data_IF_690441686011
#
_entry.id   IF_690441686011
#
_cell.length_a   1.000
_cell.length_b   1.000
_cell.length_c   1.000
_cell.angle_alpha   90.00
_cell.angle_beta   90.00
_cell.angle_gamma   90.00
#
_symmetry.space_group_name_H-M   'P 1'
#
loop_
_entity.id
_entity.type
_entity.pdbx_description
1 polymer ?
#
# COMPACT_ATOMS: atom_id res chain seq x y z
N UNK A 1 28.30 -2.22 54.58
CA UNK A 1 28.37 -2.86 53.27
C UNK A 1 27.26 -3.15 52.54
N UNK A 2 25.72 -3.83 53.52
CA UNK A 2 24.46 -4.33 52.87
C UNK A 2 23.93 -3.11 52.21
N UNK A 3 24.36 -1.75 53.02
CA UNK A 3 23.52 -0.87 52.41
C UNK A 3 23.87 -0.19 50.87
N UNK A 4 25.37 -0.40 50.90
CA UNK A 4 25.41 0.43 49.81
C UNK A 4 25.71 -0.49 48.47
N UNK A 5 25.90 -1.73 48.81
CA UNK A 5 25.21 -3.05 47.40
C UNK A 5 23.81 -3.09 47.52
N UNK A 6 23.10 -2.24 47.84
CA UNK A 6 21.69 -2.20 47.70
C UNK A 6 21.37 -0.60 46.96
N UNK A 7 22.14 0.18 47.29
CA UNK A 7 21.94 1.77 46.64
C UNK A 7 22.79 0.82 44.82
N UNK A 8 23.87 0.42 44.97
CA UNK A 8 24.31 0.29 43.71
C UNK A 8 23.89 -0.88 42.62
N UNK A 9 22.76 -1.68 43.37
CA UNK A 9 21.37 -2.01 42.27
C UNK A 9 20.43 -1.79 42.37
N UNK A 10 20.10 -0.56 43.20
CA UNK A 10 19.07 0.42 42.64
C UNK A 10 19.51 1.22 41.32
N UNK A 11 20.91 1.68 41.43
CA UNK A 11 21.38 2.94 40.53
C UNK A 11 21.95 1.90 39.19
N UNK A 12 22.21 0.64 39.24
CA UNK A 12 22.17 -0.21 38.06
C UNK A 12 20.29 -0.40 37.63
N UNK A 13 19.65 -0.92 37.96
CA UNK A 13 18.03 -0.84 37.71
C UNK A 13 17.56 0.50 37.24
N UNK A 14 17.92 1.41 37.62
CA UNK A 14 17.27 2.68 37.37
C UNK A 14 18.30 3.02 35.95
N UNK A 15 19.41 2.60 35.44
CA UNK A 15 19.80 3.08 34.48
C UNK A 15 19.55 1.65 33.64
N UNK A 16 19.95 0.45 34.00
CA UNK A 16 18.70 -0.04 33.00
C UNK A 16 17.49 -0.29 32.50
N UNK A 17 17.01 0.54 33.56
CA UNK A 17 15.29 0.29 32.90
C UNK A 17 14.80 1.89 32.18
N UNK A 18 16.47 2.55 31.46
CA UNK A 18 16.32 3.73 30.44
C UNK A 18 17.00 3.02 29.27
N UNK A 19 17.56 1.84 28.58
CA UNK A 19 17.44 1.27 27.92
C UNK A 19 16.20 0.97 26.77
N UNK A 20 15.66 2.47 26.34
CA UNK A 20 14.61 2.02 25.67
C UNK A 20 14.69 1.13 24.38
N UNK A 21 13.81 0.75 24.15
CA UNK A 21 14.13 -0.93 23.26
C UNK A 21 14.11 -0.23 21.79
N UNK A 22 15.98 0.07 21.45
CA UNK A 22 16.55 0.05 20.53
C UNK A 22 15.92 -0.80 19.22
N UNK A 23 14.82 -1.91 19.55
CA UNK A 23 14.27 -3.06 18.90
C UNK A 23 13.34 -2.29 18.17
N UNK A 24 12.89 -1.16 18.47
CA UNK A 24 10.86 -0.53 18.26
C UNK A 24 11.05 0.60 16.94
N UNK A 25 12.76 1.15 16.57
CA UNK A 25 12.45 1.85 15.34
C UNK A 25 12.91 1.16 14.60
N UNK A 26 12.26 0.33 13.81
CA UNK A 26 12.46 -0.57 12.73
C UNK A 26 11.84 0.71 11.65
N UNK A 27 12.75 1.19 11.05
CA UNK A 27 12.45 2.03 9.72
C UNK A 27 11.93 1.02 8.53
N UNK A 28 10.73 0.48 8.93
CA UNK A 28 9.56 0.14 8.08
C UNK A 28 9.45 0.20 6.55
N UNK A 29 10.47 -0.42 5.63
CA UNK A 29 10.05 -0.04 4.18
C UNK A 29 9.09 -0.98 3.75
N UNK A 30 7.80 0.70 3.85
CA UNK A 30 6.63 0.19 3.21
C UNK A 30 6.75 0.53 1.72
N UNK A 31 5.80 0.99 1.22
CA UNK A 31 5.45 0.65 -0.52
C UNK A 31 7.22 2.02 -1.04
N UNK A 32 8.03 1.09 -1.13
CA UNK A 32 9.11 1.76 -1.33
C UNK A 32 8.72 2.74 -3.35
N UNK A 33 10.04 3.18 -3.34
CA UNK A 33 10.50 3.79 -4.47
C UNK A 33 10.60 2.57 -5.52
N UNK A 34 11.14 1.85 -5.22
CA UNK A 34 11.51 0.72 -6.39
C UNK A 34 10.22 0.70 -6.49
N UNK A 35 9.15 -0.11 -5.66
CA UNK A 35 8.26 -0.41 -6.07
C UNK A 35 7.10 0.25 -6.98
N UNK A 36 7.03 1.25 -6.70
CA UNK A 36 6.40 2.46 -7.36
C UNK A 36 6.97 2.37 -8.34
N UNK A 37 8.44 2.55 -8.83
CA UNK A 37 9.31 2.35 -10.31
C UNK A 37 8.70 1.31 -10.87
N UNK A 38 8.74 0.17 -10.07
CA UNK A 38 8.46 -1.40 -11.10
C UNK A 38 6.65 -1.10 -11.31
N UNK A 39 5.81 -1.01 -10.63
CA UNK A 39 4.48 -0.83 -10.79
C UNK A 39 4.17 0.40 -12.09
N UNK A 40 5.04 1.24 -12.18
CA UNK A 40 4.66 2.59 -12.97
C UNK A 40 5.42 1.95 -14.70
N UNK A 41 6.30 1.23 -14.24
CA UNK A 41 7.13 0.49 -15.58
C UNK A 41 6.23 -0.22 -16.42
N UNK A 42 5.56 -1.13 -15.25
CA UNK A 42 4.45 -2.18 -16.11
C UNK A 42 3.42 -2.08 -16.40
N UNK A 43 2.87 -0.82 -15.74
CA UNK A 43 1.62 -0.44 -16.17
C UNK A 43 1.75 0.67 -17.18
N UNK A 44 2.59 0.91 -17.87
CA UNK A 44 3.06 1.96 -19.01
C UNK A 44 3.26 0.98 -20.26
N UNK A 45 3.43 -0.13 -19.67
CA UNK A 45 3.82 -1.11 -21.04
C UNK A 45 2.68 -1.88 -21.12
N UNK A 46 1.75 -2.25 -20.42
CA UNK A 46 0.65 -2.59 -20.36
C UNK A 46 -0.59 -1.63 -21.39
N UNK A 47 -0.33 -0.11 -20.85
CA UNK A 47 -0.86 0.86 -21.43
C UNK A 47 -0.70 1.00 -23.37
N UNK A 48 0.83 1.08 -23.11
CA UNK A 48 1.16 1.42 -24.60
C UNK A 48 0.32 -0.81 -26.00
N UNK A 49 0.58 -1.60 -25.08
CA UNK A 49 -0.06 -2.28 -25.80
C UNK A 49 -1.64 -2.67 -25.72
N UNK A 50 -2.24 -1.85 -24.63
CA UNK A 50 -3.91 -1.80 -25.14
C UNK A 50 -4.10 -0.54 -26.01
N UNK A 51 -2.89 0.15 -26.30
CA UNK A 51 -2.67 1.56 -27.64
C UNK A 51 -2.98 1.08 -28.76
N UNK A 52 -2.20 -0.21 -28.60
CA UNK A 52 -1.68 -0.96 -29.83
C UNK A 52 -3.04 -2.32 -30.34
N UNK A 53 -3.34 -2.56 -29.14
CA UNK A 53 -4.91 -3.28 -29.72
C UNK A 53 -5.75 -2.51 -30.40
N UNK A 54 -6.38 -1.03 -29.61
CA UNK A 54 -7.15 -0.27 -29.86
C UNK A 54 -6.85 0.28 -31.53
N UNK A 55 -5.47 0.05 -31.79
CA UNK A 55 -5.31 0.66 -33.15
C UNK A 55 -5.51 -0.47 -33.97
N UNK A 56 -4.86 -1.52 -33.76
CA UNK A 56 -5.23 -3.04 -34.42
C UNK A 56 -6.88 -3.45 -34.94
N UNK A 57 -7.96 -3.32 -33.97
CA UNK A 57 -9.01 -3.12 -34.01
C UNK A 57 -9.77 -2.11 -34.68
N UNK A 58 -8.87 -0.79 -35.06
CA UNK A 58 -9.28 0.32 -35.83
C UNK A 58 -9.13 0.18 -37.22
N UNK A 59 -7.87 -1.00 -37.94
CA UNK A 59 -7.87 -1.09 -38.98
C UNK A 59 -8.54 -1.71 -40.01
N UNK A 60 -8.45 -1.48 -41.42
CA UNK A 60 -9.78 -1.49 -42.29
C UNK A 60 -9.72 -2.90 -42.52
N UNK A 61 -9.08 -3.72 -41.93
CA UNK A 61 -8.82 -5.64 -41.98
C UNK A 61 -8.59 -5.84 -40.40
N UNK A 62 -9.22 -6.16 -39.82
CA UNK A 62 -8.54 -6.74 -38.23
C UNK A 62 -8.22 -7.74 -38.31
N UNK A 63 -6.91 -7.90 -37.84
CA UNK A 63 -6.14 -9.63 -37.67
C UNK A 63 -6.42 -9.50 -36.14
N UNK A 64 -7.01 -10.50 -35.80
CA UNK A 64 -7.82 -10.93 -34.18
C UNK A 64 -6.59 -11.32 -33.66
N UNK A 65 -5.68 -12.25 -34.16
CA UNK A 65 -4.23 -12.93 -33.55
C UNK A 65 -3.32 -11.91 -33.25
N UNK A 66 -3.14 -10.72 -34.00
CA UNK A 66 -2.57 -9.63 -33.56
C UNK A 66 -3.44 -8.77 -31.96
N UNK A 67 -4.28 -8.19 -32.47
CA UNK A 67 -5.11 -8.41 -31.23
C UNK A 67 -5.04 -9.10 -29.70
N UNK A 68 -5.25 -9.94 -29.62
CA UNK A 68 -5.12 -10.96 -28.73
C UNK A 68 -3.43 -10.98 -28.33
N UNK A 69 -2.51 -11.08 -29.02
CA UNK A 69 -1.44 -10.78 -28.48
C UNK A 69 -1.00 -9.84 -27.43
N UNK A 70 -1.49 -8.69 -28.27
CA UNK A 70 -1.42 -7.06 -27.31
C UNK A 70 -2.18 -7.11 -26.06
N UNK A 71 -3.47 -8.09 -25.79
CA UNK A 71 -4.22 -8.00 -24.70
C UNK A 71 -3.57 -8.97 -23.73
N UNK A 72 -3.05 -10.17 -24.00
CA UNK A 72 -2.52 -11.56 -23.33
C UNK A 72 -1.54 -10.58 -23.11
N UNK A 73 -0.47 -9.80 -23.48
CA UNK A 73 0.63 -9.01 -23.02
C UNK A 73 0.54 -8.10 -22.31
N UNK A 74 -0.72 -7.46 -22.38
CA UNK A 74 -1.18 -6.72 -21.25
C UNK A 74 -1.51 -7.39 -20.35
N UNK A 75 -2.55 -7.77 -19.50
CA UNK A 75 -2.78 -8.75 -18.76
C UNK A 75 -1.56 -9.50 -18.23
N UNK A 76 -0.48 -9.84 -18.71
CA UNK A 76 0.68 -10.64 -18.20
C UNK A 76 1.72 -8.99 -17.52
N UNK A 77 1.57 -7.33 -18.29
CA UNK A 77 2.28 -7.07 -17.37
C UNK A 77 1.26 -6.24 -16.27
N UNK A 78 0.05 -6.17 -16.30
CA UNK A 78 -0.78 -6.02 -14.94
C UNK A 78 -0.56 -7.08 -13.98
N UNK A 79 -0.20 -8.30 -14.11
CA UNK A 79 -0.10 -9.36 -13.45
C UNK A 79 1.08 -9.52 -12.80
N UNK A 80 2.28 -8.43 -13.56
CA UNK A 80 4.03 -7.78 -13.13
C UNK A 80 3.73 -7.03 -12.15
N UNK A 81 3.51 -5.86 -12.62
CA UNK A 81 2.93 -4.64 -12.13
C UNK A 81 2.20 -5.05 -10.44
N UNK A 82 1.22 -5.73 -10.39
CA UNK A 82 0.15 -6.48 -8.96
C UNK A 82 1.30 -6.93 -8.30
N UNK A 83 2.25 -7.87 -8.87
CA UNK A 83 3.30 -8.31 -7.87
C UNK A 83 3.97 -7.34 -6.99
N UNK A 84 4.21 -6.24 -7.44
CA UNK A 84 4.62 -5.01 -6.70
C UNK A 84 3.98 -4.52 -5.89
N UNK A 85 2.87 -4.61 -5.47
CA UNK A 85 1.85 -3.78 -4.58
C UNK A 85 2.26 -4.93 -3.03
N UNK A 86 2.67 -4.08 -2.15
CA UNK A 86 2.48 -4.69 -0.92
C UNK A 86 1.57 -5.35 -0.64
N UNK A 87 0.03 -4.97 -0.69
CA UNK A 87 -1.28 -5.58 -0.65
C UNK A 87 -0.98 -6.86 -1.12
N UNK A 88 -0.81 -6.67 -2.33
CA UNK A 88 -0.57 -8.41 -2.67
C UNK A 88 0.13 -9.03 -2.08
N UNK A 89 1.59 -8.98 -1.70
CA UNK A 89 2.17 -9.95 -0.79
C UNK A 89 1.49 -10.25 0.15
N UNK A 90 1.05 -9.11 1.38
CA UNK A 90 0.42 -9.69 2.14
C UNK A 90 -0.81 -10.70 1.74
N UNK A 91 -1.50 -10.35 1.12
CA UNK A 91 -2.71 -11.16 0.50
C UNK A 91 -2.27 -12.66 -0.09
N UNK A 92 -1.09 -12.91 -0.66
CA UNK A 92 -0.58 -14.04 -0.90
C UNK A 92 0.36 -14.91 0.37
N UNK A 93 0.78 -13.93 1.05
CA UNK A 93 1.23 -14.98 2.48
C UNK A 93 0.17 -14.95 3.30
N UNK A 94 -1.32 -14.58 3.21
CA UNK A 94 -2.04 -14.69 4.04
C UNK A 94 -2.81 -15.81 3.72
N UNK A 95 -2.88 -16.31 2.01
CA UNK A 95 -3.74 -17.74 1.16
C UNK A 95 -2.70 -18.97 1.36
N UNK A 96 -1.29 -18.82 1.62
CA UNK A 96 -0.43 -19.40 1.94
C UNK A 96 -0.77 -20.15 3.44
N UNK A 97 -0.85 -19.09 4.38
CA UNK A 97 -1.08 -19.59 5.73
C UNK A 97 -2.34 -20.20 5.83
N UNK A 98 -3.79 -19.88 5.48
CA UNK A 98 -4.74 -20.70 5.43
C UNK A 98 -4.83 -22.16 4.88
N UNK A 99 -3.96 -22.43 3.99
CA UNK A 99 -3.65 -23.36 3.25
C UNK A 99 -2.56 -24.58 4.25
N UNK A 100 -1.98 -23.78 4.85
CA UNK A 100 -0.57 -24.40 5.67
C UNK A 100 -1.71 -24.43 7.16
N UNK A 101 -2.44 -24.06 7.07
CA UNK A 101 -3.31 -24.30 9.01
C UNK A 101 -4.55 -25.96 8.31
N UNK A 102 -4.76 -25.26 7.29
CA UNK A 102 -5.42 -26.72 6.42
C UNK A 102 -4.90 -27.90 6.52
N UNK A 103 -3.55 -27.49 5.95
CA UNK A 103 -2.95 -28.89 5.71
C UNK A 103 -2.50 -29.49 7.12
N UNK A 104 -1.75 -28.74 7.69
CA UNK A 104 -1.25 -29.14 8.84
C UNK A 104 -1.71 -28.23 10.40
N UNK A 105 -2.52 -28.42 10.87
CA UNK A 105 -3.39 -28.46 12.09
C UNK A 105 -2.81 -28.21 13.49
N UNK A 106 -1.81 -29.08 13.42
CA UNK A 106 -1.34 -29.02 14.73
C UNK A 106 -0.19 -28.67 15.17
N UNK A 107 0.59 -27.68 13.64
CA UNK A 107 1.43 -26.14 14.06
C UNK A 107 1.54 -25.21 14.67
N UNK A 108 2.04 -24.55 15.31
CA UNK A 108 2.27 -23.16 15.72
C UNK A 108 2.26 -22.29 14.92
N UNK A 109 1.28 -21.41 14.28
CA UNK A 109 1.33 -20.20 13.46
C UNK A 109 1.90 -18.74 13.91
N UNK A 110 2.00 -18.52 15.16
CA UNK A 110 2.09 -17.39 16.20
C UNK A 110 2.99 -16.56 15.18
N UNK A 111 4.64 -17.25 15.07
CA UNK A 111 5.55 -16.65 14.00
C UNK A 111 4.64 -16.00 12.87
N UNK A 112 4.26 -16.69 11.89
CA UNK A 112 4.30 -16.38 10.52
C UNK A 112 3.02 -15.07 10.81
N UNK A 113 1.84 -15.14 11.72
CA UNK A 113 1.11 -14.21 12.30
C UNK A 113 2.07 -12.90 12.87
N UNK A 114 2.82 -12.83 13.65
CA UNK A 114 3.94 -11.54 14.17
C UNK A 114 4.36 -10.95 12.75
N UNK A 115 4.59 -12.03 11.70
CA UNK A 115 5.74 -11.57 10.79
C UNK A 115 4.36 -10.71 9.62
N UNK A 116 3.68 -11.21 9.72
CA UNK A 116 2.22 -10.32 8.99
C UNK A 116 1.47 -9.13 9.69
N UNK A 117 1.59 -9.69 10.93
CA UNK A 117 1.85 -7.66 11.89
C UNK A 117 2.48 -6.93 11.38
N UNK A 118 3.74 -7.53 11.23
CA UNK A 118 4.97 -6.00 10.77
C UNK A 118 4.70 -5.92 9.08
N UNK A 119 4.31 -6.64 8.40
CA UNK A 119 4.26 -6.12 6.75
C UNK A 119 2.23 -4.95 6.92
N UNK A 120 1.34 -5.51 7.83
CA UNK A 120 0.26 -4.47 7.75
C UNK A 120 0.91 -3.16 8.42
N UNK A 121 1.61 -3.54 9.52
CA UNK A 121 1.94 -1.90 9.87
C UNK A 121 3.02 -0.98 8.97
N UNK A 122 3.84 -2.20 7.80
CA UNK A 122 4.70 -1.32 7.09
C UNK A 122 4.02 -0.50 5.77
N UNK A 123 2.56 -0.87 5.95
CA UNK A 123 1.85 -0.16 4.75
C UNK A 123 0.47 0.57 5.76
N UNK A 124 0.52 0.60 6.47
CA UNK A 124 -0.07 1.39 7.79
C UNK A 124 -0.99 2.84 7.59
N UNK A 125 -0.39 3.44 6.60
CA UNK A 125 -0.52 4.75 6.33
C UNK A 125 -1.21 4.49 5.08
N UNK A 126 -1.53 3.42 4.37
CA UNK A 126 -2.38 3.47 3.17
C UNK A 126 -3.86 2.62 3.24
N UNK A 127 -3.40 1.62 4.31
CA UNK A 127 -4.85 1.21 4.61
C UNK A 127 -6.19 1.79 5.37
N UNK A 128 -7.24 1.63 5.14
CA UNK A 128 -8.94 2.37 5.82
C UNK A 128 -8.79 1.84 7.10
N UNK A 129 -8.26 0.64 7.42
CA UNK A 129 -9.12 0.16 8.27
C UNK A 129 -7.90 -0.20 9.29
N UNK A 130 -6.48 0.41 9.40
CA UNK A 130 -5.54 -0.24 9.79
C UNK A 130 -5.74 -0.44 11.35
N UNK A 131 -6.40 0.58 12.42
CA UNK A 131 -6.27 0.14 13.79
C UNK A 131 -7.51 -1.13 13.39
N UNK A 132 -8.29 -1.27 12.83
CA UNK A 132 -9.52 -2.47 13.07
C UNK A 132 -8.35 -3.82 13.18
N UNK A 133 -7.89 -3.81 11.45
CA UNK A 133 -7.12 -4.70 10.92
C UNK A 133 -5.89 -5.31 11.93
N UNK A 134 -5.05 -4.60 12.89
CA UNK A 134 -3.89 -4.48 13.57
C UNK A 134 -4.68 -5.30 14.80
N UNK A 135 -5.99 -4.72 15.47
CA UNK A 135 -6.33 -5.57 16.88
C UNK A 135 -7.21 -6.69 16.37
N UNK A 136 -7.28 -7.23 15.25
CA UNK A 136 -8.09 -7.98 15.09
C UNK A 136 -6.75 -9.35 14.63
N UNK A 137 -5.75 -9.32 14.38
CA UNK A 137 -4.09 -9.59 13.81
C UNK A 137 -3.64 -9.83 15.15
N UNK A 138 -3.68 -8.84 16.51
CA UNK A 138 -2.79 -9.07 17.87
C UNK A 138 -4.13 -10.13 18.36
N UNK A 139 -5.28 -10.12 17.93
CA UNK A 139 -6.02 -11.05 18.72
C UNK A 139 -6.24 -12.38 18.43
N UNK A 140 -5.52 -12.47 17.09
CA UNK A 140 -5.71 -13.70 15.88
C UNK A 140 -4.82 -14.12 16.38
N UNK A 141 -2.87 -13.53 16.98
CA UNK A 141 -1.92 -14.17 17.38
C UNK A 141 -2.15 -15.03 18.42
N UNK A 142 -2.90 -13.85 19.60
CA UNK A 142 -3.15 -15.07 20.93
C UNK A 142 -4.12 -16.32 20.75
N UNK A 143 -4.56 -16.06 19.82
CA UNK A 143 -5.75 -17.59 19.63
C UNK A 143 -5.04 -18.43 19.16
N UNK A 144 -3.73 -18.20 18.29
CA UNK A 144 -3.04 -19.05 17.28
C UNK A 144 -2.10 -20.03 18.53
N UNK A 145 -1.78 -19.65 19.37
CA UNK A 145 -1.22 -20.21 20.84
C UNK A 145 -1.48 -21.11 21.35
N UNK A 146 -3.10 -21.06 20.83
CA UNK A 146 -3.96 -21.95 21.84
C UNK A 146 -4.61 -23.08 20.77
N UNK A 147 -4.34 -23.18 19.49
CA UNK A 147 -4.73 -24.29 18.10
C UNK A 147 -6.26 -24.05 17.73
N UNK A 148 -6.64 -22.72 17.77
CA UNK A 148 -8.17 -22.62 17.46
C UNK A 148 -7.69 -22.04 16.32
N UNK A 149 -7.61 -22.93 15.21
CA UNK A 149 -7.47 -22.94 13.62
C UNK A 149 -8.67 -22.44 13.17
N UNK A 150 -9.73 -23.09 13.08
CA UNK A 150 -11.33 -21.67 12.76
C UNK A 150 -11.20 -20.86 12.97
N UNK A 151 -10.83 -20.36 14.34
CA UNK A 151 -10.93 -18.57 14.40
C UNK A 151 -9.82 -18.28 13.96
N UNK A 152 -8.67 -18.17 14.09
CA UNK A 152 -7.68 -18.13 12.72
C UNK A 152 -7.69 -18.33 11.26
N UNK A 153 -8.87 -19.37 10.83
CA UNK A 153 -8.91 -19.01 9.08
C UNK A 153 -10.12 -18.08 9.03
N UNK A 154 -10.93 -17.91 9.89
CA UNK A 154 -12.27 -16.71 10.26
C UNK A 154 -11.53 -15.38 10.12
N UNK A 155 -10.24 -15.17 11.08
CA UNK A 155 -9.86 -14.16 11.34
C UNK A 155 -9.09 -13.61 9.78
N UNK A 156 -8.38 -14.51 9.53
CA UNK A 156 -7.08 -14.27 8.10
C UNK A 156 -8.01 -13.65 7.00
N UNK A 157 -9.26 -14.47 6.91
CA UNK A 157 -9.91 -14.09 5.86
C UNK A 157 -10.22 -12.55 6.03
N UNK A 158 -11.18 -12.17 7.47
CA UNK A 158 -11.85 -10.89 7.19
C UNK A 158 -10.33 -10.21 7.10
N UNK A 159 -9.08 -9.75 7.36
CA UNK A 159 -8.16 -9.63 6.95
C UNK A 159 -7.64 -9.25 5.85
N UNK A 160 -7.75 -10.44 4.81
CA UNK A 160 -7.49 -10.44 4.03
C UNK A 160 -8.47 -9.81 2.64
N UNK A 161 -9.97 -9.35 3.00
CA UNK A 161 -10.98 -8.27 2.36
C UNK A 161 -10.22 -6.92 2.68
N UNK A 162 -9.37 -7.07 4.05
CA UNK A 162 -9.29 -5.42 4.11
C UNK A 162 -8.13 -4.99 3.98
N UNK A 163 -6.88 -6.10 3.49
CA UNK A 163 -5.64 -5.67 3.04
C UNK A 163 -5.94 -4.66 1.50
N UNK A 164 -5.81 -3.19 1.39
CA UNK A 164 -5.72 -3.25 0.02
C UNK A 164 -5.10 -1.53 0.11
N UNK A 165 -4.67 -1.37 -1.20
CA UNK A 165 -4.04 0.04 -1.29
C UNK A 165 -4.78 0.51 -2.83
N UNK A 166 -6.01 0.97 -2.29
CA UNK A 166 -7.27 1.56 -3.42
C UNK A 166 -6.14 2.11 -3.99
N UNK A 167 -5.40 3.56 -4.39
CA UNK A 167 -4.83 4.18 -5.33
C UNK A 167 -4.17 3.25 -6.34
N UNK A 168 -3.37 1.71 -5.72
CA UNK A 168 -2.97 1.14 -6.85
C UNK A 168 -3.64 -0.19 -7.30
N UNK A 169 -4.61 -0.79 -5.94
CA UNK A 169 -5.08 -2.07 -6.24
C UNK A 169 -6.18 -1.96 -6.90
N UNK A 170 -7.11 -0.76 -7.12
CA UNK A 170 -8.57 -0.48 -8.05
C UNK A 170 -8.56 -0.63 -9.28
N UNK A 171 -7.21 0.36 -9.69
CA UNK A 171 -7.42 1.00 -11.06
C UNK A 171 -6.53 -0.60 -11.86
N UNK A 172 -5.67 -1.36 -10.91
CA UNK A 172 -5.02 -2.11 -11.54
C UNK A 172 -5.95 -3.60 -12.03
N UNK A 173 -6.95 -3.63 -10.94
CA UNK A 173 -7.58 -4.55 -10.85
C UNK A 173 -8.78 -4.21 -12.20
N UNK A 174 -9.80 -3.50 -11.62
CA UNK A 174 -10.35 -2.01 -13.06
C UNK A 174 -9.63 -2.53 -14.31
N UNK A 175 -8.34 -1.81 -14.74
CA UNK A 175 -8.12 -2.13 -15.80
C UNK A 175 -7.89 -3.68 -16.25
N UNK A 176 -7.75 -5.06 -15.59
CA UNK A 176 -7.35 -6.19 -15.89
C UNK A 176 -8.97 -6.60 -15.99
N UNK A 177 -9.79 -6.32 -15.87
CA UNK A 177 -11.12 -6.66 -15.80
C UNK A 177 -11.60 -6.03 -16.98
N UNK A 178 -11.57 -4.78 -17.58
CA UNK A 178 -11.70 -4.47 -18.44
C UNK A 178 -11.33 -4.74 -19.68
N UNK A 179 -10.30 -5.05 -19.38
CA UNK A 179 -9.21 -5.74 -20.73
C UNK A 179 -9.62 -7.38 -20.98
N UNK A 180 -10.03 -7.96 -19.65
CA UNK A 180 -10.82 -9.39 -19.39
C UNK A 180 -11.56 -9.22 -20.61
N UNK A 181 -12.95 -8.17 -19.89
CA UNK A 181 -14.10 -8.42 -20.73
C UNK A 181 -13.65 -8.01 -22.65
N UNK A 182 -12.82 -7.04 -22.73
CA UNK A 182 -12.44 -6.76 -24.61
C UNK A 182 -12.00 -8.05 -24.68
N UNK A 183 -11.28 -8.48 -24.33
CA UNK A 183 -10.60 -9.88 -24.51
C UNK A 183 -11.89 -11.22 -25.24
N UNK A 184 -12.76 -10.98 -24.06
CA UNK A 184 -14.15 -11.96 -24.60
C UNK A 184 -15.42 -11.54 -25.78
N UNK A 185 -15.16 -10.06 -25.84
CA UNK A 185 -15.69 -9.55 -26.82
C UNK A 185 -14.76 -10.25 -28.33
N UNK A 186 -14.04 -9.70 -27.91
CA UNK A 186 -12.78 -10.21 -28.99
C UNK A 186 -13.23 -11.73 -29.16
N UNK A 187 -13.39 -12.42 -28.84
CA UNK A 187 -13.69 -14.08 -29.02
C UNK A 187 -15.07 -14.41 -29.38
N UNK A 188 -16.02 -13.66 -29.00
CA UNK A 188 -18.00 -13.79 -29.77
C UNK A 188 -17.72 -12.59 -30.88
N UNK A 189 -16.25 -12.12 -31.45
CA UNK A 189 -15.94 -11.58 -32.96
C UNK A 189 -16.97 -9.91 -32.80
N UNK A 190 -17.30 -9.74 -31.53
CA UNK A 190 -18.21 -8.43 -31.27
C UNK A 190 -16.95 -7.01 -30.97
N UNK A 191 -15.95 -6.62 -32.31
CA UNK A 191 -15.50 -5.42 -32.16
C UNK A 191 -15.99 -4.41 -31.83
N UNK A 192 -16.67 -3.81 -31.98
CA UNK A 192 -17.14 -2.32 -31.93
C UNK A 192 -16.97 -2.74 -30.05
N UNK A 193 -17.95 -3.91 -29.46
CA UNK A 193 -17.85 -4.22 -27.93
C UNK A 193 -16.67 -4.29 -27.35
N UNK A 194 -15.18 -4.99 -28.02
CA UNK A 194 -14.24 -4.84 -27.51
C UNK A 194 -13.57 -3.51 -27.44
N UNK A 195 -13.73 -2.32 -28.85
CA UNK A 195 -13.13 -1.13 -28.59
C UNK A 195 -13.88 -0.59 -27.40
N UNK A 196 -14.52 -0.55 -27.18
CA UNK A 196 -15.65 0.67 -26.08
C UNK A 196 -14.77 0.00 -24.64
N UNK A 197 -14.68 -1.51 -24.21
CA UNK A 197 -14.38 -1.83 -23.68
C UNK A 197 -12.54 -1.45 -22.99
N UNK A 198 -11.99 -1.64 -24.34
CA UNK A 198 -10.45 -0.78 -24.08
C UNK A 198 -10.96 0.82 -23.52
N UNK A 199 -11.16 1.61 -24.84
CA UNK A 199 -11.44 2.54 -24.28
C UNK A 199 -11.74 2.90 -22.82
N UNK A 200 -12.57 2.27 -22.07
CA UNK A 200 -12.79 2.13 -20.82
C UNK A 200 -11.63 2.33 -19.83
N UNK A 201 -10.82 0.77 -20.23
CA UNK A 201 -9.49 0.37 -19.67
C UNK A 201 -8.49 1.27 -20.04
N UNK A 202 -8.19 2.55 -20.57
CA UNK A 202 -7.48 3.74 -20.44
C UNK A 202 -7.72 4.58 -19.29
N UNK A 203 -8.52 4.85 -18.65
CA UNK A 203 -8.71 5.42 -17.43
C UNK A 203 -7.92 4.94 -16.15
N UNK A 204 -8.24 3.68 -16.17
CA UNK A 204 -7.64 2.81 -15.01
C UNK A 204 -6.25 2.68 -14.88
N UNK A 205 -5.52 2.68 -16.54
CA UNK A 205 -4.24 2.18 -16.74
C UNK A 205 -3.84 3.85 -16.87
N UNK A 206 -4.47 5.03 -17.22
CA UNK A 206 -3.48 6.18 -16.73
C UNK A 206 -3.55 6.47 -15.46
N UNK A 207 -4.95 6.29 -14.98
CA UNK A 207 -4.60 6.41 -13.40
C UNK A 207 -2.83 5.91 -12.08
N UNK A 208 -3.05 4.80 -13.42
CA UNK A 208 -1.63 3.82 -12.59
C UNK A 208 -0.67 3.78 -12.88
N UNK A 209 -0.73 4.19 -14.50
CA UNK A 209 0.50 4.49 -15.26
C UNK A 209 0.98 5.96 -14.75
N UNK A 210 0.07 6.71 -14.46
CA UNK A 210 0.44 8.32 -14.33
C UNK A 210 1.06 8.19 -12.49
N UNK A 211 1.99 8.94 -12.97
CA UNK A 211 2.46 9.16 -11.05
C UNK A 211 1.73 9.48 -9.77
N UNK A 212 0.36 10.05 -10.42
CA UNK A 212 -0.04 10.75 -9.48
C UNK A 212 -0.72 10.16 -7.90
N UNK A 213 -1.24 8.73 -8.40
CA UNK A 213 -1.80 7.99 -7.70
C UNK A 213 -0.26 7.42 -6.84
N UNK A 214 0.37 6.92 -7.48
CA UNK A 214 1.97 6.07 -6.86
C UNK A 214 2.43 7.29 -5.59
N UNK A 215 2.77 8.49 -5.99
CA UNK A 215 2.94 9.50 -4.91
C UNK A 215 2.59 9.60 -4.14
N UNK A 216 0.69 9.86 -4.55
CA UNK A 216 -0.34 10.53 -3.55
C UNK A 216 -0.13 8.77 -2.26
N UNK A 217 0.17 7.59 -2.64
CA UNK A 217 0.22 6.44 -1.66
C UNK A 217 1.59 6.63 -0.83
N UNK A 218 2.48 6.99 -1.31
CA UNK A 218 3.76 7.23 -1.08
C UNK A 218 3.53 8.56 0.10
N UNK A 219 2.38 9.54 -0.11
CA UNK A 219 2.72 10.91 0.53
C UNK A 219 1.42 10.37 1.96
N UNK A 220 0.69 8.98 1.99
CA UNK A 220 -0.10 8.88 2.58
C UNK A 220 1.11 7.74 3.71
N UNK A 221 1.91 7.23 2.90
CA UNK A 221 2.64 6.13 3.79
C UNK A 221 3.58 7.06 4.76
N UNK A 222 4.44 8.35 3.96
CA UNK A 222 5.24 9.20 5.23
C UNK A 222 4.88 9.81 5.91
N UNK A 223 3.70 10.42 5.89
CA UNK A 223 2.91 11.37 6.70
C UNK A 223 2.18 10.55 7.47
N UNK A 224 1.88 8.97 7.73
CA UNK A 224 1.79 8.49 8.84
C UNK A 224 2.96 7.75 9.28
N UNK A 225 3.88 7.47 8.63
CA UNK A 225 5.16 7.61 9.51
C UNK A 225 5.98 8.39 10.18
N UNK A 226 5.91 9.58 10.03
CA UNK A 226 6.12 11.27 10.53
C UNK A 226 5.13 11.52 11.45
N UNK A 227 3.95 11.12 11.85
CA UNK A 227 3.18 10.97 13.24
C UNK A 227 3.68 9.54 13.94
N UNK A 228 3.64 8.81 13.70
CA UNK A 228 4.10 7.32 14.64
C UNK A 228 5.20 7.81 15.17
N UNK A 229 6.29 8.46 14.03
CA UNK A 229 7.72 8.66 14.75
C UNK A 229 8.01 9.82 15.36
N UNK A 230 6.83 10.94 15.58
CA UNK A 230 6.95 12.33 16.15
C UNK A 230 7.30 11.87 17.84
N UNK A 231 6.75 11.31 18.22
CA UNK A 231 6.69 11.13 20.22
C UNK A 231 8.28 10.71 20.25
N UNK A 232 8.48 9.30 19.28
CA UNK A 232 9.61 8.37 19.86
C UNK A 232 10.95 9.04 19.13
N UNK A 233 11.14 9.39 17.90
CA UNK A 233 12.01 9.79 17.51
C UNK A 233 11.92 11.20 16.30
N UNK A 234 12.38 12.57 16.89
CA UNK A 234 11.74 13.68 16.01
C UNK A 234 12.50 14.12 14.68
N UNK A 235 13.86 13.53 14.23
CA UNK A 235 14.55 13.51 13.63
C UNK A 235 14.28 12.39 12.45
N UNK A 236 13.50 11.49 12.79
CA UNK A 236 12.92 10.61 12.05
C UNK A 236 11.97 10.88 11.43
N UNK A 237 11.26 11.07 12.24
CA UNK A 237 10.07 11.76 12.09
C UNK A 237 10.11 13.29 10.60
N UNK A 238 11.14 13.99 11.10
CA UNK A 238 11.09 15.47 10.35
C UNK A 238 11.57 14.34 8.57
N UNK A 239 12.48 13.75 8.63
CA UNK A 239 13.15 12.84 7.24
C UNK A 239 12.04 12.25 6.78
N UNK A 240 10.77 11.41 7.31
CA UNK A 240 9.43 10.97 6.87
C UNK A 240 8.67 12.26 6.08
N UNK A 241 8.49 13.55 6.74
CA UNK A 241 7.69 14.69 6.66
C UNK A 241 8.66 15.62 5.32
N UNK A 242 9.88 15.10 5.33
CA UNK A 242 10.93 15.46 3.83
C UNK A 242 10.68 14.87 2.79
N UNK A 243 10.13 13.51 3.08
CA UNK A 243 9.95 12.63 1.98
C UNK A 243 8.49 12.60 1.51
N UNK A 244 7.74 12.56 2.40
CA UNK A 244 6.46 13.17 2.09
C UNK A 244 6.05 14.54 1.41
N UNK A 245 6.91 15.88 1.66
CA UNK A 245 6.94 16.95 1.17
C UNK A 245 7.83 16.77 -0.59
N UNK A 246 8.81 16.09 -1.02
CA UNK A 246 8.94 15.54 -1.97
C UNK A 246 8.03 14.39 -2.63
N UNK A 247 7.35 13.52 -2.37
CA UNK A 247 6.40 13.17 -3.43
C UNK A 247 5.04 13.54 -3.28
N UNK A 248 4.78 14.71 -2.88
CA UNK A 248 3.59 15.50 -2.95
C UNK A 248 3.76 16.82 -4.14
N UNK A 249 5.09 17.16 -4.01
CA UNK A 249 5.61 17.94 -5.08
C UNK A 249 6.11 17.44 -6.39
N UNK A 250 6.36 15.82 -6.34
CA UNK A 250 6.39 15.03 -7.18
C UNK A 250 4.57 14.48 -7.88
N UNK A 251 3.69 14.52 -7.44
CA UNK A 251 2.47 14.52 -7.33
C UNK A 251 1.86 15.39 -8.17
N UNK A 252 1.98 17.02 -7.16
CA UNK A 252 1.81 18.13 -8.09
C UNK A 252 2.20 18.03 -9.40
N UNK A 253 3.04 18.21 -10.49
CA UNK A 253 3.75 18.38 -11.21
C UNK A 253 3.07 17.42 -12.20
N UNK A 254 2.85 16.11 -11.85
CA UNK A 254 1.73 15.10 -12.91
C UNK A 254 0.23 15.17 -13.26
N UNK A 255 -0.13 16.04 -12.24
CA UNK A 255 -1.51 16.15 -11.35
C UNK A 255 -2.30 17.13 -12.80
N UNK A 256 -3.32 16.13 -13.24
CA UNK A 256 -4.77 16.82 -13.95
C UNK A 256 -5.32 18.19 -13.48
N UNK A 257 -6.16 18.54 -14.19
CA UNK A 257 -5.79 20.48 -13.83
C UNK A 257 -6.95 19.99 -12.43
N UNK A 258 -7.95 19.14 -12.59
CA UNK A 258 -8.84 18.62 -11.43
C UNK A 258 -8.26 18.46 -10.01
N UNK A 259 -7.48 17.71 -10.00
CA UNK A 259 -6.87 17.38 -8.62
C UNK A 259 -5.56 18.18 -8.00
N UNK A 260 -4.88 19.32 -8.81
CA UNK A 260 -3.84 20.16 -8.49
C UNK A 260 -4.19 20.89 -7.25
N UNK A 261 -5.36 21.15 -7.28
CA UNK A 261 -6.03 22.46 -6.24
C UNK A 261 -5.62 21.37 -4.83
N UNK A 262 -6.14 20.45 -4.72
CA UNK A 262 -6.67 19.32 -3.89
C UNK A 262 -4.64 19.16 -3.53
N UNK A 263 -4.19 18.88 -4.42
CA UNK A 263 -2.43 18.69 -3.97
C UNK A 263 -1.86 19.82 -3.26
N UNK A 264 -2.03 20.56 -4.10
CA UNK A 264 -1.42 22.54 -3.68
C UNK A 264 -1.77 22.56 -2.26
N UNK A 265 -3.27 22.40 -1.84
CA UNK A 265 -3.41 22.37 -0.34
C UNK A 265 -2.56 21.34 0.45
N UNK A 266 -2.80 20.09 0.16
CA UNK A 266 -1.82 19.53 0.84
C UNK A 266 -0.51 19.42 1.30
N UNK A 267 0.41 20.16 -0.01
CA UNK A 267 1.83 20.60 0.28
C UNK A 267 1.56 21.89 1.10
N UNK A 268 1.00 22.82 1.03
CA UNK A 268 0.75 23.84 1.84
C UNK A 268 0.55 23.16 3.25
N UNK A 269 -0.63 22.26 3.92
CA UNK A 269 -0.74 22.02 4.78
C UNK A 269 0.83 21.23 5.30
N UNK A 270 1.68 20.27 4.55
CA UNK A 270 3.01 19.75 5.10
C UNK A 270 3.86 20.51 5.62
N UNK A 271 3.97 22.33 4.54
CA UNK A 271 5.08 23.21 4.64
C UNK A 271 4.43 24.02 6.01
N UNK A 272 3.42 23.90 6.29
CA UNK A 272 2.99 24.17 7.60
C UNK A 272 2.75 23.76 8.87
N UNK A 273 2.96 22.25 8.99
CA UNK A 273 3.95 21.29 9.54
C UNK A 273 5.33 21.69 9.85
N UNK A 274 5.93 21.40 9.11
CA UNK A 274 7.27 21.89 8.79
C UNK A 274 7.37 22.96 9.67
N UNK A 275 7.17 24.53 9.63
CA UNK A 275 7.15 25.53 10.01
C UNK A 275 6.93 25.31 11.28
N UNK A 276 6.03 24.61 12.16
CA UNK A 276 5.52 24.59 13.73
C UNK A 276 5.94 22.53 13.97
N UNK A 277 7.05 22.12 13.67
CA UNK A 277 6.87 20.77 13.85
C UNK A 277 7.58 21.21 15.38
N UNK A 278 8.27 22.00 15.63
CA UNK A 278 8.66 21.65 17.34
C UNK A 278 7.48 22.49 18.46
N UNK A 279 6.18 22.89 17.94
CA UNK A 279 4.74 23.12 18.79
C UNK A 279 4.26 21.61 19.09
N UNK A 280 4.53 21.46 19.85
CA UNK A 280 4.11 19.81 19.96
C UNK A 280 2.34 19.38 19.82
N UNK A 281 1.76 20.52 20.35
CA UNK A 281 0.01 20.47 20.55
C UNK A 281 -0.09 20.78 19.02
N UNK A 282 0.40 21.50 18.51
CA UNK A 282 0.48 22.45 17.02
C UNK A 282 0.51 21.24 15.99
N UNK A 283 1.44 20.53 16.09
CA UNK A 283 1.99 19.31 15.33
C UNK A 283 1.20 18.63 15.04
N UNK A 284 0.99 17.87 16.64
CA UNK A 284 0.03 16.57 16.51
C UNK A 284 -1.30 16.57 15.82
N UNK A 285 -1.95 17.91 16.34
CA UNK A 285 -3.41 17.86 15.70
C UNK A 285 -3.21 18.25 13.97
N UNK A 286 -2.06 19.03 13.38
CA UNK A 286 -2.10 19.09 12.24
C UNK A 286 -1.41 17.90 11.46
N UNK A 287 -0.78 17.10 12.19
CA UNK A 287 -0.94 15.61 11.86
C UNK A 287 -1.99 14.61 11.59
N UNK A 288 -2.70 14.77 12.28
CA UNK A 288 -4.18 13.90 12.42
C UNK A 288 -5.34 14.28 11.31
N UNK A 289 -4.80 15.91 11.01
CA UNK A 289 -5.97 16.80 10.34
C UNK A 289 -5.14 16.20 9.30
N UNK A 290 -4.48 16.22 8.72
CA UNK A 290 -3.84 15.79 6.80
C UNK A 290 -4.01 14.23 6.64
N UNK A 291 -4.16 13.59 8.03
CA UNK A 291 -4.25 12.45 7.84
C UNK A 291 -5.71 11.76 7.32
N UNK A 292 -6.73 12.10 8.04
CA UNK A 292 -7.73 12.53 7.57
C UNK A 292 -8.37 12.84 6.38
N UNK A 293 -7.74 13.95 5.66
CA UNK A 293 -8.39 14.24 4.18
C UNK A 293 -7.38 13.56 3.21
N UNK A 294 -6.53 12.53 3.64
CA UNK A 294 -5.34 12.10 3.26
C UNK A 294 -6.50 10.55 2.91
N UNK A 295 -7.01 10.22 3.81
CA UNK A 295 -8.27 9.20 3.84
C UNK A 295 -9.07 9.17 2.31
N UNK A 296 -9.38 10.08 2.23
CA UNK A 296 -10.82 10.55 1.45
C UNK A 296 -9.97 10.65 -0.02
N UNK A 297 -8.91 10.40 -0.39
CA UNK A 297 -7.94 10.47 -1.59
C UNK A 297 -8.44 8.72 -1.95
N UNK A 298 -8.61 9.00 -3.39
CA UNK A 298 -9.05 6.94 -4.07
C UNK A 298 -8.58 7.51 -5.54
#
# INVERSE_FOLDING_TARGET
MVRLVIFLLFFLYSFNSKGENINQIYLNEGLTENQVYNIRLFTTRALNLVLDAYSSLNKKRIIRKETYTYLDASLFFLNEAHQYSPSYIIYRQIEALEKRIQLYPDEDYSEDLKTLLIYIEEISGNLEDYDYVRKKLEDTIKKAAFLENQYVLDSLEIIKEKVSIPLIDDPLTEAKNLIGIAKDHLKAREYKKSKQALELALNPLINISYRENLYMALVKEYIHKGKVTYNLNRRISLRYLEASLYAVNKAFYVSSRENRDLIKMLREDIRLIFKNFYDEKNTEKMLNDIIEKLKNIR
#
